data_IF_336103004795
#
_entry.id   IF_336103004795
#
_cell.length_a   1.000
_cell.length_b   1.000
_cell.length_c   1.000
_cell.angle_alpha   90.00
_cell.angle_beta   90.00
_cell.angle_gamma   90.00
#
_symmetry.space_group_name_H-M   'P 1'
#
loop_
_entity.id
_entity.type
_entity.pdbx_description
1 polymer ?
#
# COMPACT_ATOMS: atom_id res chain seq x y z
N UNK A 1 -6.95 4.12 8.38
CA UNK A 1 -7.68 2.26 7.80
C UNK A 1 -6.75 1.44 8.60
N UNK A 2 -6.85 0.86 9.71
CA UNK A 2 -6.01 -0.21 10.10
C UNK A 2 -5.47 -1.03 9.49
N UNK A 3 -6.69 -1.80 8.45
CA UNK A 3 -6.68 -3.11 7.64
C UNK A 3 -5.01 -2.33 6.34
N UNK A 4 -5.52 -1.23 5.70
CA UNK A 4 -4.24 -0.60 4.84
C UNK A 4 -2.95 -0.77 5.55
N UNK A 5 -2.89 -0.32 6.78
CA UNK A 5 -1.62 -0.25 7.15
C UNK A 5 -1.02 -1.46 7.70
N UNK A 6 -1.86 -2.62 8.13
CA UNK A 6 -1.14 -4.05 7.95
C UNK A 6 -1.04 -4.58 6.38
N UNK A 7 -1.70 -3.84 5.36
CA UNK A 7 -1.11 -4.74 3.85
C UNK A 7 -0.24 -3.80 3.44
N UNK A 8 0.02 -2.24 3.91
CA UNK A 8 1.47 -1.70 3.97
C UNK A 8 2.54 -2.51 4.22
N UNK A 9 2.78 -2.57 5.60
CA UNK A 9 3.68 -3.07 6.42
C UNK A 9 4.06 -5.02 6.19
N UNK A 10 3.08 -5.60 5.77
CA UNK A 10 3.12 -6.92 6.17
C UNK A 10 2.91 -8.15 4.88
N UNK A 11 3.04 -6.57 3.59
CA UNK A 11 2.89 -7.50 2.08
C UNK A 11 3.46 -6.79 1.21
N UNK A 12 3.17 -4.87 1.52
CA UNK A 12 3.82 -4.43 0.70
C UNK A 12 5.76 -3.94 0.73
N UNK A 13 5.55 -3.51 1.85
CA UNK A 13 6.81 -3.09 2.85
C UNK A 13 8.22 -4.60 3.49
N UNK A 14 7.08 -5.68 3.57
CA UNK A 14 7.65 -6.72 3.84
C UNK A 14 9.11 -7.35 3.28
N UNK A 15 10.25 -7.92 3.32
CA UNK A 15 11.04 -8.46 2.83
C UNK A 15 10.19 -10.10 2.75
N UNK A 16 9.27 -10.73 3.76
CA UNK A 16 8.83 -11.69 3.73
C UNK A 16 7.09 -11.34 3.78
N UNK A 17 6.65 -10.93 2.19
CA UNK A 17 5.46 -10.44 2.35
C UNK A 17 4.26 -11.54 2.56
N UNK A 18 3.36 -11.44 3.02
CA UNK A 18 2.03 -12.23 3.32
C UNK A 18 1.68 -12.47 1.74
N UNK A 19 0.89 -13.77 1.37
CA UNK A 19 -0.08 -14.05 0.87
C UNK A 19 -1.15 -13.13 0.31
N UNK A 20 -2.25 -12.89 -0.86
CA UNK A 20 -3.69 -11.99 -0.67
C UNK A 20 -4.23 -13.16 0.41
N UNK A 21 -3.92 -14.35 0.11
CA UNK A 21 -5.29 -15.36 0.62
C UNK A 21 -5.19 -15.43 2.33
N UNK A 22 -3.50 -15.16 3.07
CA UNK A 22 -3.40 -15.40 4.04
C UNK A 22 -4.32 -13.91 4.75
N UNK A 23 -3.81 -12.44 4.06
CA UNK A 23 -4.58 -11.32 4.27
C UNK A 23 -6.17 -11.51 4.29
N UNK A 24 -6.64 -12.13 3.41
CA UNK A 24 -7.93 -12.59 3.25
C UNK A 24 -8.74 -13.43 4.42
N UNK A 25 -7.93 -14.01 4.95
CA UNK A 25 -8.70 -15.16 5.72
C UNK A 25 -8.42 -14.58 7.34
N UNK A 26 -7.50 -13.02 7.39
CA UNK A 26 -7.07 -12.76 8.51
C UNK A 26 -8.40 -11.53 8.92
N UNK A 27 -9.03 -11.06 7.48
CA UNK A 27 -10.40 -9.78 7.44
C UNK A 27 -11.25 -10.18 6.82
N UNK A 28 -11.79 -11.89 6.64
CA UNK A 28 -12.73 -12.30 6.53
C UNK A 28 -13.19 -12.13 4.85
N UNK A 29 -12.08 -11.27 3.71
CA UNK A 29 -12.29 -10.56 3.05
C UNK A 29 -12.43 -11.83 1.74
N UNK A 30 -12.26 -11.63 0.31
CA UNK A 30 -12.18 -12.00 -0.79
C UNK A 30 -10.82 -11.96 -1.05
N UNK A 31 -9.84 -12.72 -1.62
CA UNK A 31 -8.16 -12.58 -2.11
C UNK A 31 -8.21 -11.24 -3.12
N UNK A 32 -9.40 -11.13 -4.01
CA UNK A 32 -9.61 -10.01 -5.10
C UNK A 32 -10.00 -8.63 -4.30
N UNK A 33 -10.81 -8.62 -2.97
CA UNK A 33 -10.65 -7.25 -2.49
C UNK A 33 -9.22 -6.98 -2.13
N UNK A 34 -8.64 -7.86 -1.08
CA UNK A 34 -7.58 -7.72 -0.76
C UNK A 34 -6.11 -7.11 -1.99
N UNK A 35 -6.50 -7.37 -3.36
CA UNK A 35 -5.86 -7.03 -4.42
C UNK A 35 -6.02 -5.92 -4.80
N UNK A 36 -7.45 -5.52 -4.67
CA UNK A 36 -8.06 -4.22 -5.13
C UNK A 36 -7.49 -3.11 -3.76
N UNK A 37 -7.32 -3.52 -2.61
CA UNK A 37 -6.58 -2.42 -1.91
C UNK A 37 -5.40 -2.02 -1.58
N UNK A 38 -4.59 -3.39 -2.02
CA UNK A 38 -3.09 -3.25 -2.44
C UNK A 38 -2.83 -2.38 -3.37
N UNK A 39 -3.68 -2.76 -4.93
CA UNK A 39 -3.14 -1.35 -5.63
C UNK A 39 -3.78 0.11 -5.19
N UNK A 40 -4.63 0.28 -4.31
CA UNK A 40 -5.15 1.52 -3.94
C UNK A 40 -4.11 1.89 -2.86
N UNK A 41 -3.58 1.04 -2.17
CA UNK A 41 -2.77 1.68 -1.45
C UNK A 41 -0.95 2.21 -2.06
N UNK A 42 -0.72 1.54 -3.19
CA UNK A 42 0.17 1.61 -3.85
C UNK A 42 0.46 2.79 -5.01
N UNK A 43 -1.00 3.49 -5.25
CA UNK A 43 -1.76 4.16 -5.75
C UNK A 43 -1.16 5.53 -5.06
N UNK A 44 -1.87 5.26 -4.06
CA UNK A 44 -1.57 6.95 -2.77
C UNK A 44 -0.41 6.88 -2.11
N UNK A 45 0.19 5.84 -2.45
CA UNK A 45 2.14 6.05 -1.97
C UNK A 45 2.65 6.72 -3.61
N UNK A 46 2.20 6.36 -4.38
CA UNK A 46 3.09 7.03 -5.73
C UNK A 46 2.51 8.31 -5.75
N UNK A 47 1.11 8.23 -5.50
CA UNK A 47 0.77 10.43 -5.61
C UNK A 47 1.58 11.13 -4.75
N UNK A 48 1.50 10.64 -3.43
CA UNK A 48 2.23 11.35 -2.08
C UNK A 48 3.90 11.38 -2.64
N UNK A 49 4.72 10.45 -3.25
CA UNK A 49 5.96 10.54 -3.22
C UNK A 49 6.16 11.43 -4.55
N UNK A 50 5.06 11.42 -5.88
CA UNK A 50 5.43 12.51 -6.52
C UNK A 50 5.28 13.49 -6.62
N UNK A 51 4.47 13.98 -5.36
CA UNK A 51 3.97 15.50 -4.76
C UNK A 51 5.15 15.71 -3.93
N UNK A 52 5.80 15.04 -2.98
CA UNK A 52 7.56 15.52 -2.40
C UNK A 52 8.26 15.63 -3.34
N UNK A 53 8.31 15.04 -4.56
CA UNK A 53 9.50 15.19 -5.31
C UNK A 53 9.48 16.20 -5.77
N UNK A 54 8.05 17.01 -6.56
CA UNK A 54 7.99 17.89 -7.24
C UNK A 54 7.96 19.29 -6.27
N UNK A 55 7.77 19.20 -5.08
CA UNK A 55 7.91 20.16 -3.86
C UNK A 55 9.65 20.27 -3.30
N UNK A 56 10.02 19.09 -3.42
CA UNK A 56 11.93 19.27 -3.28
C UNK A 56 12.31 20.00 -4.85
N UNK A 57 11.84 19.70 -6.01
CA UNK A 57 12.56 20.30 -7.38
C UNK A 57 11.81 21.59 -7.15
N UNK A 58 11.04 22.05 -6.47
CA UNK A 58 10.02 23.61 -6.10
C UNK A 58 11.36 24.31 -5.52
N UNK A 59 11.59 24.09 -4.56
CA UNK A 59 12.60 24.37 -3.14
C UNK A 59 14.25 24.39 -4.04
N UNK A 60 14.41 24.02 -4.55
CA UNK A 60 16.02 24.12 -5.27
C UNK A 60 16.15 25.16 -6.92
N UNK A 61 15.00 25.91 -6.94
CA UNK A 61 15.12 27.50 -7.82
C UNK A 61 14.74 28.53 -7.00
#
# INVERSE_FOLDING_TARGET
NERDLDILRNRILSESPKSLSEIGEVYGISKERVRQLEANIIKRLREYLKKEIKDLDALRH
#
